data_IF_902888076374
#
_entry.id   IF_902888076374
#
_cell.length_a   1.000
_cell.length_b   1.000
_cell.length_c   1.000
_cell.angle_alpha   90.00
_cell.angle_beta   90.00
_cell.angle_gamma   90.00
#
_symmetry.space_group_name_H-M   'P 1'
#
loop_
_entity.id
_entity.type
_entity.pdbx_description
1 polymer ?
#
# COMPACT_ATOMS: atom_id res chain seq x y z
N UNK A 1 27.15 -33.96 16.58
CA UNK A 1 26.96 -33.38 15.22
C UNK A 1 26.76 -32.33 15.50
N UNK A 2 27.85 -31.36 15.79
CA UNK A 2 27.89 -29.82 16.08
C UNK A 2 27.64 -29.13 14.93
N UNK A 3 26.20 -28.72 14.64
CA UNK A 3 26.64 -27.69 13.23
C UNK A 3 27.44 -27.00 13.51
N UNK A 4 28.46 -26.26 12.18
CA UNK A 4 29.25 -25.59 12.94
C UNK A 4 28.50 -23.74 12.63
N UNK A 5 29.17 -23.37 13.79
CA UNK A 5 28.18 -22.07 14.53
C UNK A 5 27.58 -21.26 12.61
N UNK A 6 28.72 -20.88 12.07
CA UNK A 6 27.92 -20.22 10.80
C UNK A 6 27.33 -20.73 9.93
N UNK A 7 26.85 -22.14 10.08
CA UNK A 7 25.85 -22.81 9.23
C UNK A 7 24.24 -22.68 10.13
N UNK A 8 24.30 -22.60 11.90
CA UNK A 8 23.07 -21.58 12.32
C UNK A 8 22.80 -20.55 12.14
N UNK A 9 23.90 -19.62 12.16
CA UNK A 9 23.97 -18.33 11.69
C UNK A 9 23.28 -17.84 10.47
N UNK A 10 23.63 -18.83 9.34
CA UNK A 10 23.21 -18.09 8.00
C UNK A 10 21.51 -18.84 7.92
N UNK A 11 21.66 -20.20 8.57
CA UNK A 11 20.03 -20.71 8.46
C UNK A 11 18.93 -19.48 9.13
N UNK A 12 19.55 -18.59 10.18
CA UNK A 12 18.56 -17.98 10.90
C UNK A 12 18.65 -16.94 10.10
N UNK A 13 19.40 -16.12 9.99
CA UNK A 13 19.50 -14.90 8.66
C UNK A 13 18.44 -15.70 7.26
N UNK A 14 18.29 -16.81 6.71
CA UNK A 14 17.66 -17.00 5.53
C UNK A 14 16.13 -17.30 6.10
N UNK A 15 15.71 -17.76 7.49
CA UNK A 15 14.75 -18.18 7.89
C UNK A 15 14.26 -16.53 8.19
N UNK A 16 14.58 -15.74 8.39
CA UNK A 16 14.40 -13.98 8.86
C UNK A 16 13.75 -13.17 7.91
N UNK A 17 15.31 -13.27 6.68
CA UNK A 17 14.23 -12.93 5.25
C UNK A 17 12.98 -13.28 4.85
N UNK A 18 12.78 -14.55 5.08
CA UNK A 18 11.51 -15.75 4.82
C UNK A 18 10.51 -14.85 4.90
N UNK A 19 10.37 -14.80 6.41
CA UNK A 19 9.57 -13.94 7.42
C UNK A 19 9.10 -12.46 7.16
N UNK A 20 10.27 -11.79 6.93
CA UNK A 20 9.96 -10.54 6.62
C UNK A 20 9.30 -9.97 5.20
N UNK A 21 9.70 -11.09 4.36
CA UNK A 21 9.26 -11.08 2.91
C UNK A 21 7.83 -11.59 3.14
N UNK A 22 7.05 -12.00 3.84
CA UNK A 22 6.16 -12.42 3.65
C UNK A 22 4.91 -11.56 4.43
N UNK A 23 5.44 -10.88 5.58
CA UNK A 23 5.13 -10.00 6.37
C UNK A 23 4.49 -8.75 5.41
N UNK A 24 5.57 -8.08 5.15
CA UNK A 24 5.81 -7.37 3.78
C UNK A 24 4.80 -7.32 2.62
N UNK A 25 5.04 -8.73 1.79
CA UNK A 25 3.96 -8.79 0.77
C UNK A 25 2.43 -8.62 1.25
N UNK A 26 1.87 -8.42 2.50
CA UNK A 26 0.54 -8.36 2.30
C UNK A 26 0.54 -6.75 2.93
N UNK A 27 1.95 -6.03 2.72
CA UNK A 27 1.79 -4.57 2.89
C UNK A 27 1.30 -3.41 1.41
N UNK A 28 1.95 -4.89 0.75
CA UNK A 28 2.28 -4.06 -0.95
C UNK A 28 0.74 -4.03 -1.36
N UNK A 29 0.03 -4.75 -1.34
CA UNK A 29 -1.85 -4.82 -1.64
C UNK A 29 -2.44 -3.14 -1.29
N UNK A 30 -1.67 -2.91 -0.25
CA UNK A 30 -2.48 -2.00 0.22
C UNK A 30 -1.81 -0.78 -0.23
N UNK A 31 -0.44 -0.44 -0.28
CA UNK A 31 0.50 0.57 -1.61
C UNK A 31 -0.31 0.72 -2.55
N UNK A 32 -0.44 -0.48 -3.24
CA UNK A 32 -0.89 -0.84 -4.77
C UNK A 32 -2.21 0.08 -5.02
N UNK A 33 -3.16 -0.27 -4.07
CA UNK A 33 -5.22 0.54 -4.22
C UNK A 33 -4.43 1.82 -3.37
N UNK A 34 -3.64 2.69 -2.42
CA UNK A 34 -3.51 3.86 -2.48
C UNK A 34 -3.07 4.87 -3.48
N UNK A 35 -1.68 4.05 -4.34
CA UNK A 35 -1.76 4.42 -5.87
C UNK A 35 -2.37 4.81 -6.74
N UNK A 36 -3.51 3.91 -6.79
CA UNK A 36 -4.01 3.48 -7.61
C UNK A 36 -5.51 4.23 -7.95
N UNK A 37 -6.24 4.28 -6.59
CA UNK A 37 -7.23 4.76 -6.28
C UNK A 37 -7.25 6.44 -6.36
N UNK A 38 -6.28 7.20 -6.41
CA UNK A 38 -5.97 8.44 -7.38
C UNK A 38 -6.91 8.46 -9.13
N UNK A 39 -6.14 7.37 -9.26
CA UNK A 39 -5.54 7.26 -11.01
C UNK A 39 -7.59 7.19 -11.20
N UNK A 40 -7.65 6.11 -10.22
CA UNK A 40 -9.19 5.95 -10.62
C UNK A 40 -10.53 6.92 -10.69
N UNK A 41 -9.99 7.90 -9.78
CA UNK A 41 -10.80 9.20 -9.71
C UNK A 41 -10.85 9.97 -10.69
N UNK A 42 -9.42 10.20 -11.26
CA UNK A 42 -9.11 10.84 -12.58
C UNK A 42 -9.76 10.32 -13.86
N UNK A 43 -9.86 9.37 -13.74
CA UNK A 43 -10.31 8.25 -14.89
C UNK A 43 -11.99 8.67 -14.84
N UNK A 44 -12.76 8.78 -13.70
CA UNK A 44 -13.80 9.73 -13.48
C UNK A 44 -14.11 11.08 -13.71
N UNK A 45 -13.43 11.73 -14.35
CA UNK A 45 -13.09 13.20 -14.27
C UNK A 45 -13.05 12.70 -16.01
N UNK A 46 -12.42 12.19 -16.65
CA UNK A 46 -12.29 11.85 -18.08
C UNK A 46 -13.72 11.11 -18.24
N UNK A 47 -14.50 10.58 -17.62
CA UNK A 47 -15.83 9.93 -18.37
C UNK A 47 -17.14 11.07 -18.21
N UNK A 48 -16.29 11.77 -16.85
CA UNK A 48 -17.62 13.06 -16.91
C UNK A 48 -17.55 14.14 -17.81
N UNK A 49 -16.52 14.68 -18.25
CA UNK A 49 -16.11 15.55 -19.49
C UNK A 49 -16.88 14.57 -20.93
N UNK A 50 -16.83 13.63 -21.10
CA UNK A 50 -17.05 12.82 -22.19
C UNK A 50 -18.67 12.71 -22.26
N UNK A 51 -19.26 12.30 -20.95
CA UNK A 51 -20.88 12.38 -20.83
C UNK A 51 -21.53 13.86 -21.00
N UNK A 52 -20.60 14.87 -20.78
CA UNK A 52 -20.87 16.61 -20.90
C UNK A 52 -21.09 16.98 -22.65
N UNK A 53 -20.27 16.09 -23.33
CA UNK A 53 -19.80 16.54 -24.94
C UNK A 53 -20.97 15.81 -25.48
N UNK A 54 -21.79 14.40 -25.18
CA UNK A 54 -22.29 13.92 -25.37
C UNK A 54 -23.54 13.53 -25.39
N UNK A 55 -23.93 14.51 -23.90
CA UNK A 55 -25.64 14.49 -23.42
C UNK A 55 -25.62 16.69 -24.19
N UNK A 56 -24.70 17.14 -24.62
CA UNK A 56 -24.28 18.47 -25.29
C UNK A 56 -25.11 17.86 -27.13
N UNK A 57 -24.59 16.91 -27.79
CA UNK A 57 -24.48 16.86 -28.42
C UNK A 57 -25.89 15.86 -29.27
N UNK A 58 -26.60 15.46 -28.11
CA UNK A 58 -28.22 14.82 -28.41
C UNK A 58 -29.12 16.21 -28.25
N UNK A 59 -28.60 16.94 -27.26
CA UNK A 59 -29.91 17.98 -27.41
C UNK A 59 -29.73 19.41 -28.07
N UNK A 60 -28.13 19.73 -28.92
CA UNK A 60 -28.31 20.35 -29.52
C UNK A 60 -28.33 21.85 -28.70
N UNK A 61 -28.15 21.92 -26.83
CA UNK A 61 -28.77 22.58 -25.93
C UNK A 61 -27.10 23.13 -24.96
N UNK A 62 -26.68 24.28 -25.42
CA UNK A 62 -25.65 24.26 -24.48
C UNK A 62 -25.89 25.17 -22.94
N UNK A 63 -27.41 24.55 -22.41
CA UNK A 63 -27.65 25.14 -21.38
C UNK A 63 -26.10 25.24 -20.51
N UNK A 64 -26.57 25.97 -19.58
CA UNK A 64 -25.29 26.49 -18.25
C UNK A 64 -25.89 25.10 -17.19
N UNK A 65 -26.51 24.59 -17.20
CA UNK A 65 -27.45 24.10 -16.29
C UNK A 65 -27.30 22.31 -16.68
N UNK A 66 -27.30 21.71 -17.56
CA UNK A 66 -26.47 20.53 -18.14
C UNK A 66 -25.06 20.24 -17.96
N UNK A 67 -24.31 21.73 -18.35
CA UNK A 67 -23.06 21.88 -18.01
C UNK A 67 -22.19 21.94 -16.84
N UNK A 68 -23.25 22.35 -15.83
CA UNK A 68 -23.02 22.87 -14.64
C UNK A 68 -23.00 21.08 -13.53
N UNK A 69 -24.06 20.17 -14.10
CA UNK A 69 -24.37 19.41 -13.74
C UNK A 69 -23.28 18.04 -14.06
N UNK A 70 -23.25 17.72 -14.96
CA UNK A 70 -22.05 17.51 -15.29
C UNK A 70 -20.73 17.50 -14.93
N UNK A 71 -20.43 18.87 -14.38
CA UNK A 71 -19.21 19.26 -14.03
C UNK A 71 -18.74 19.14 -12.81
N UNK A 72 -20.21 18.84 -12.38
CA UNK A 72 -20.50 18.59 -10.28
C UNK A 72 -20.55 17.14 -10.45
N UNK A 73 -20.44 16.62 -11.03
CA UNK A 73 -20.51 14.53 -11.04
C UNK A 73 -18.85 13.96 -11.41
N UNK A 74 -18.03 15.11 -12.56
CA UNK A 74 -16.85 14.58 -12.14
C UNK A 74 -16.32 15.37 -11.19
N UNK A 75 -16.11 16.40 -10.38
CA UNK A 75 -15.28 17.09 -9.28
C UNK A 75 -15.77 15.95 -7.89
N UNK A 76 -17.26 15.45 -8.04
CA UNK A 76 -17.23 14.74 -6.71
C UNK A 76 -16.83 13.30 -6.91
N UNK A 77 -16.56 12.48 -8.32
CA UNK A 77 -16.08 11.05 -8.63
C UNK A 77 -14.60 11.32 -8.23
N UNK A 78 -13.89 12.74 -8.99
CA UNK A 78 -12.53 12.95 -8.32
C UNK A 78 -11.88 13.18 -7.23
N UNK A 79 -12.70 13.78 -6.14
CA UNK A 79 -12.81 14.17 -4.60
C UNK A 79 -12.78 12.33 -4.03
N UNK A 80 -13.74 11.51 -4.52
CA UNK A 80 -13.96 10.22 -3.90
C UNK A 80 -12.61 9.26 -4.46
N UNK A 81 -12.13 9.13 -5.52
CA UNK A 81 -10.67 8.46 -5.47
C UNK A 81 -9.67 8.59 -5.06
N UNK A 82 -9.54 10.25 -4.76
CA UNK A 82 -8.41 10.74 -3.89
C UNK A 82 -8.83 10.31 -2.21
N UNK A 83 -9.93 10.92 -1.80
CA UNK A 83 -10.10 10.81 -0.27
C UNK A 83 -9.84 9.04 -0.40
N UNK A 84 -10.36 7.95 -0.68
CA UNK A 84 -10.07 6.54 -0.95
C UNK A 84 -8.38 6.14 -0.87
N UNK A 85 -7.72 7.12 -1.78
CA UNK A 85 -6.20 7.22 -1.75
C UNK A 85 -5.27 7.44 -0.77
N UNK A 86 -5.89 8.46 0.03
CA UNK A 86 -5.52 8.89 1.09
C UNK A 86 -6.39 8.00 2.44
N UNK A 87 -6.97 7.54 2.19
CA UNK A 87 -6.86 6.70 3.74
C UNK A 87 -6.43 5.37 3.24
N UNK A 88 -6.30 4.83 2.20
CA UNK A 88 -5.68 3.32 2.15
C UNK A 88 -3.70 3.93 2.49
N UNK A 89 -3.73 4.94 2.21
CA UNK A 89 -1.53 5.39 2.18
C UNK A 89 -1.62 5.94 3.90
N UNK A 90 -2.58 5.96 4.18
CA UNK A 90 -2.61 6.30 6.11
C UNK A 90 -2.84 5.44 6.49
N UNK A 91 -3.08 3.94 5.99
CA UNK A 91 -3.18 3.24 6.72
C UNK A 91 -2.03 1.95 6.27
N UNK A 92 -1.34 2.02 5.12
CA UNK A 92 -0.47 1.49 4.53
C UNK A 92 0.49 2.35 5.45
N UNK A 93 0.89 3.98 5.63
CA UNK A 93 2.03 4.06 6.22
C UNK A 93 2.04 3.40 7.80
N UNK A 94 0.83 3.49 8.26
CA UNK A 94 0.90 2.63 9.87
C UNK A 94 1.46 1.18 10.01
N UNK A 95 1.16 0.43 9.24
CA UNK A 95 0.99 -0.89 9.29
C UNK A 95 2.43 -1.21 8.80
N UNK A 96 2.94 -0.64 8.15
CA UNK A 96 4.25 -0.80 7.85
C UNK A 96 5.58 -0.13 8.99
N UNK A 97 5.06 0.98 9.54
CA UNK A 97 5.35 1.34 11.06
C UNK A 97 5.69 0.17 11.96
N UNK A 98 4.17 -0.65 12.40
CA UNK A 98 3.79 -1.76 12.94
C UNK A 98 4.93 -2.75 12.85
N UNK A 99 5.40 -2.78 11.12
CA UNK A 99 6.01 -3.98 11.11
C UNK A 99 7.04 -3.53 10.91
N UNK A 100 7.79 -2.85 10.74
CA UNK A 100 9.76 -2.64 10.84
C UNK A 100 9.88 -2.77 12.76
N UNK A 101 8.90 -2.37 13.65
CA UNK A 101 8.78 -2.46 14.70
C UNK A 101 8.97 -4.19 15.07
N UNK A 102 8.48 -4.77 14.79
CA UNK A 102 7.92 -6.33 14.49
C UNK A 102 9.26 -7.13 14.02
N UNK A 103 9.77 -6.76 12.80
CA UNK A 103 10.82 -6.96 12.52
C UNK A 103 12.47 -6.90 13.20
N UNK A 104 12.24 -5.27 13.68
CA UNK A 104 13.48 -4.56 15.12
C UNK A 104 13.35 -6.04 15.89
N UNK A 105 12.05 -6.68 16.40
CA UNK A 105 12.03 -7.56 17.55
C UNK A 105 13.19 -8.75 17.12
N UNK A 106 12.59 -9.11 16.27
CA UNK A 106 12.60 -10.53 15.43
C UNK A 106 14.46 -10.68 15.17
N UNK A 107 15.08 -9.19 14.80
CA UNK A 107 16.31 -8.87 14.52
C UNK A 107 16.99 -9.24 16.02
N UNK A 108 16.33 -8.44 17.16
CA UNK A 108 16.94 -8.61 18.58
C UNK A 108 17.45 -10.10 18.84
N UNK A 109 15.84 -10.77 18.89
CA UNK A 109 15.91 -11.87 19.42
C UNK A 109 16.87 -12.95 18.94
N UNK A 110 16.78 -13.05 17.45
CA UNK A 110 18.64 -13.85 16.63
C UNK A 110 19.32 -13.60 17.59
N UNK A 111 19.69 -12.43 17.49
CA UNK A 111 21.16 -11.70 17.98
C UNK A 111 21.15 -12.11 19.16
N UNK A 112 19.83 -12.14 20.48
CA UNK A 112 20.59 -12.93 21.92
C UNK A 112 20.92 -14.54 21.76
N UNK A 113 19.93 -14.73 20.71
CA UNK A 113 20.01 -16.16 20.44
C UNK A 113 21.60 -16.83 20.13
N UNK A 114 22.14 -16.15 19.23
CA UNK A 114 23.45 -15.89 18.75
C UNK A 114 24.79 -15.87 20.31
N UNK A 115 24.26 -14.75 21.00
CA UNK A 115 25.41 -14.85 21.97
C UNK A 115 25.18 -15.88 22.71
N UNK A 116 23.82 -16.23 23.35
CA UNK A 116 23.47 -17.24 23.75
C UNK A 116 24.16 -18.05 23.75
N UNK A 117 24.57 -18.91 22.36
CA UNK A 117 25.25 -19.97 21.75
C UNK A 117 26.82 -20.15 21.63
N UNK A 118 26.90 -18.55 21.94
CA UNK A 118 28.74 -18.02 21.77
C UNK A 118 29.15 -17.83 22.96
N UNK A 119 28.32 -18.02 24.20
CA UNK A 119 28.77 -18.23 25.90
C UNK A 119 28.89 -19.76 26.36
N UNK A 120 30.30 -19.96 26.19
CA UNK A 120 30.78 -21.07 26.50
C UNK A 120 30.08 -21.66 27.60
N UNK A 121 29.29 -22.59 27.81
CA UNK A 121 28.75 -24.00 29.18
C UNK A 121 29.97 -23.90 29.26
N UNK A 122 29.94 -23.59 30.84
CA UNK A 122 30.52 -24.11 31.84
C UNK A 122 30.43 -25.24 32.15
#
# INVERSE_FOLDING_TARGET
MSRPMPEIERAIESVGRVETFRLEKKLNHLSLIARLAPMFGFLGTIMGVIKIFYDISLTDNLSIGVISGGLYQKMLTSAGGLLVGIIAFVGYYFLTMMLDEEINELERSSIEFMDMLHTPVK
#
